data_IF_263013762014
#
_entry.id   IF_263013762014
#
_cell.length_a   1.000
_cell.length_b   1.000
_cell.length_c   1.000
_cell.angle_alpha   90.00
_cell.angle_beta   90.00
_cell.angle_gamma   90.00
#
_symmetry.space_group_name_H-M   'P 1'
#
loop_
_entity.id
_entity.type
_entity.pdbx_description
1 polymer ?
#
# COMPACT_ATOMS: atom_id res chain seq x y z
N UNK A 1 -1.53 -4.00 -9.24
CA UNK A 1 -2.69 -4.74 -8.87
C UNK A 1 -1.67 -6.08 -9.66
N UNK A 2 -2.51 -6.06 -11.13
CA UNK A 2 -1.98 -6.94 -11.76
C UNK A 2 -0.79 -8.02 -11.43
N UNK A 3 0.43 -7.87 -11.13
CA UNK A 3 1.70 -8.72 -10.70
C UNK A 3 1.51 -8.71 -9.27
N UNK A 4 0.35 -8.21 -8.77
CA UNK A 4 0.37 -8.67 -7.42
C UNK A 4 -0.66 -9.80 -6.94
N UNK A 5 -1.18 -9.74 -7.83
CA UNK A 5 -2.34 -11.62 -7.81
C UNK A 5 -1.53 -12.75 -8.75
N UNK A 6 -0.58 -11.86 -9.12
CA UNK A 6 0.96 -13.38 -9.70
C UNK A 6 1.62 -13.74 -8.32
N UNK A 7 1.99 -13.02 -7.79
CA UNK A 7 2.88 -12.91 -6.57
C UNK A 7 2.39 -13.03 -5.15
N UNK A 8 1.06 -12.93 -4.67
CA UNK A 8 0.19 -13.15 -3.73
C UNK A 8 -0.63 -14.07 -3.53
N UNK A 9 -0.63 -15.15 -2.96
CA UNK A 9 -1.64 -16.28 -2.53
C UNK A 9 -2.77 -15.72 -1.91
N UNK A 10 -3.79 -15.96 -2.29
CA UNK A 10 -5.34 -15.64 -1.03
C UNK A 10 -5.10 -16.10 0.17
N UNK A 11 -4.40 -17.18 0.12
CA UNK A 11 -4.44 -17.44 1.67
C UNK A 11 -3.22 -16.90 2.48
N UNK A 12 -2.33 -16.05 1.89
CA UNK A 12 -1.53 -15.41 2.68
C UNK A 12 -2.14 -14.02 2.67
N UNK A 13 -3.41 -13.60 1.77
CA UNK A 13 -3.55 -12.37 1.76
C UNK A 13 -3.18 -11.24 2.77
N UNK A 14 -4.08 -11.21 3.96
CA UNK A 14 -4.63 -10.46 5.05
C UNK A 14 -2.51 -10.05 5.74
N UNK A 15 -1.51 -11.00 5.73
CA UNK A 15 -0.54 -11.01 6.43
C UNK A 15 0.63 -10.62 5.45
N UNK A 16 0.15 -10.83 4.11
CA UNK A 16 1.12 -10.13 2.89
C UNK A 16 0.49 -8.18 2.82
N UNK A 17 -0.75 -8.06 2.98
CA UNK A 17 -1.19 -6.39 2.93
C UNK A 17 -0.61 -6.16 4.47
N UNK A 18 -0.47 -6.77 5.96
CA UNK A 18 -0.08 -6.13 6.20
C UNK A 18 1.00 -5.69 6.85
N UNK A 19 2.22 -6.86 6.24
CA UNK A 19 3.70 -6.79 5.95
C UNK A 19 3.92 -5.89 5.42
N UNK A 20 3.48 -6.01 3.69
CA UNK A 20 3.86 -4.72 3.16
C UNK A 20 3.70 -3.74 3.16
N UNK A 21 2.63 -3.07 3.54
CA UNK A 21 2.63 -1.60 4.31
C UNK A 21 3.63 -1.29 5.53
N UNK A 22 3.79 -2.41 6.38
CA UNK A 22 4.73 -2.38 7.29
C UNK A 22 5.60 -1.62 7.19
N UNK A 23 6.38 -2.19 6.03
CA UNK A 23 7.52 -2.49 5.09
C UNK A 23 7.98 -1.19 4.43
N UNK A 24 6.89 -0.96 3.76
CA UNK A 24 6.52 0.36 3.18
C UNK A 24 6.41 1.62 4.29
N UNK A 25 5.57 1.25 5.18
CA UNK A 25 5.51 2.60 5.90
C UNK A 25 7.11 2.68 6.99
N UNK A 26 7.53 2.05 7.43
CA UNK A 26 8.95 2.29 7.56
C UNK A 26 9.89 2.79 6.76
N UNK A 27 9.53 2.46 5.59
CA UNK A 27 10.20 3.39 4.52
C UNK A 27 10.08 4.96 4.37
N UNK A 28 8.92 4.83 4.30
CA UNK A 28 8.18 6.50 3.57
C UNK A 28 7.87 7.13 5.16
N UNK A 29 7.90 6.68 6.18
CA UNK A 29 7.62 7.47 7.54
C UNK A 29 6.15 8.15 7.68
N UNK A 30 5.41 7.87 6.62
CA UNK A 30 3.92 8.36 6.77
C UNK A 30 3.14 7.20 6.81
N UNK A 31 2.22 7.07 7.55
CA UNK A 31 1.11 6.13 7.40
C UNK A 31 -0.35 6.68 6.46
N UNK A 32 -0.24 7.87 6.53
CA UNK A 32 -2.12 8.30 5.12
C UNK A 32 -0.76 7.82 4.29
N UNK A 33 0.26 8.16 3.87
CA UNK A 33 0.54 7.86 2.27
C UNK A 33 0.64 6.54 1.74
N UNK A 34 1.32 5.94 2.98
CA UNK A 34 1.33 4.22 2.82
C UNK A 34 0.11 3.67 2.61
N UNK A 35 -0.83 4.47 3.80
CA UNK A 35 -2.49 3.91 3.46
C UNK A 35 -3.25 4.31 1.78
N UNK A 36 -2.57 5.47 1.25
CA UNK A 36 -3.13 6.26 0.00
C UNK A 36 -2.92 5.21 -0.78
N UNK A 37 -1.30 4.86 -1.00
CA UNK A 37 -0.52 4.42 -2.16
C UNK A 37 -0.97 2.40 -2.48
N UNK A 38 -1.03 1.99 -1.25
CA UNK A 38 -0.50 0.39 -1.20
C UNK A 38 -2.00 -0.12 -0.63
N UNK A 39 -3.04 0.93 -0.20
CA UNK A 39 -4.48 0.87 0.22
C UNK A 39 -5.13 0.01 -0.79
N UNK A 40 -5.61 0.96 -1.85
CA UNK A 40 -6.38 0.91 -3.11
C UNK A 40 -5.84 0.25 -3.64
N UNK A 41 -4.72 -0.76 -3.86
CA UNK A 41 -4.29 -1.71 -4.43
C UNK A 41 -4.89 -2.90 -3.39
N UNK A 42 -4.81 -2.77 -2.36
CA UNK A 42 -5.17 -4.14 -2.05
C UNK A 42 -6.89 -4.21 -1.57
N UNK A 43 -7.25 -3.04 -1.26
CA UNK A 43 -8.78 -3.09 -1.46
C UNK A 43 -9.17 -3.48 -2.74
N UNK A 44 -8.88 -2.81 -3.41
CA UNK A 44 -8.83 -3.78 -4.74
C UNK A 44 -8.98 -4.99 -5.05
N UNK A 45 -7.65 -5.28 -4.57
CA UNK A 45 -7.43 -7.36 -4.48
C UNK A 45 -8.32 -8.07 -3.89
N UNK A 46 -9.05 -7.50 -3.06
CA UNK A 46 -9.48 -7.88 -1.63
C UNK A 46 -10.82 -8.38 -2.61
N UNK A 47 -11.66 -7.98 -3.09
CA UNK A 47 -13.08 -8.17 -4.19
C UNK A 47 -12.42 -9.69 -4.98
N UNK A 48 -11.84 -9.43 -5.67
CA UNK A 48 -10.91 -10.74 -6.32
C UNK A 48 -10.73 -11.80 -5.28
N UNK A 49 -10.27 -11.80 -4.29
CA UNK A 49 -9.79 -12.94 -3.64
C UNK A 49 -11.29 -13.51 -2.14
N UNK A 50 -12.02 -12.36 -2.93
CA UNK A 50 -13.57 -13.02 -1.78
C UNK A 50 -12.95 -12.91 -0.34
N UNK A 51 -12.35 -12.04 -0.19
CA UNK A 51 -11.47 -11.76 1.35
C UNK A 51 -12.36 -10.61 1.94
N UNK A 52 -12.72 -10.61 2.74
CA UNK A 52 -13.76 -9.75 3.72
C UNK A 52 -12.48 -7.89 3.83
N UNK A 53 -13.35 -7.12 3.28
CA UNK A 53 -12.46 -5.60 2.88
C UNK A 53 -11.89 -5.05 3.78
N UNK A 54 -13.07 -5.49 5.14
CA UNK A 54 -12.82 -4.58 6.65
C UNK A 54 -11.76 -5.51 7.34
N UNK A 55 -11.26 -6.32 6.91
CA UNK A 55 -10.05 -7.14 7.31
C UNK A 55 -8.73 -6.34 6.65
N UNK A 56 -9.20 -6.43 5.42
CA UNK A 56 -8.16 -5.94 4.52
C UNK A 56 -7.77 -4.72 4.71
N UNK A 57 -8.83 -3.51 4.76
CA UNK A 57 -8.61 -2.29 5.65
C UNK A 57 -7.60 -2.10 6.91
N UNK A 58 -8.36 -3.00 7.52
CA UNK A 58 -7.81 -3.56 8.80
C UNK A 58 -6.04 -3.69 9.46
N UNK A 59 -6.00 -4.72 8.11
CA UNK A 59 -4.29 -4.98 7.86
C UNK A 59 -3.60 -3.88 7.03
N UNK A 60 -4.05 -3.21 6.15
CA UNK A 60 -3.51 -2.40 5.44
C UNK A 60 -2.91 -1.33 6.51
N UNK A 61 -4.18 -0.61 7.24
CA UNK A 61 -3.96 0.75 8.24
C UNK A 61 -3.25 0.23 9.18
N UNK A 62 -3.08 -1.31 9.96
CA UNK A 62 -2.23 -1.31 10.77
C UNK A 62 -1.01 -1.54 10.50
N UNK A 63 -0.69 -1.93 9.33
CA UNK A 63 0.73 -1.98 9.20
C UNK A 63 1.25 -0.92 8.83
N UNK A 64 0.47 0.29 7.72
CA UNK A 64 0.99 1.63 8.05
C UNK A 64 1.31 2.48 8.98
N UNK A 65 0.57 2.70 9.87
CA UNK A 65 0.68 2.81 11.15
C UNK A 65 2.09 2.32 12.11
N UNK A 66 2.01 0.96 11.66
CA UNK A 66 3.14 0.49 12.88
C UNK A 66 4.24 0.85 11.90
N UNK A 67 4.12 1.00 10.60
CA UNK A 67 5.47 1.16 9.91
C UNK A 67 6.09 2.81 10.13
N UNK A 68 5.32 3.79 10.31
CA UNK A 68 5.41 5.14 10.18
C UNK A 68 5.75 5.35 11.60
N UNK A 69 5.15 4.52 12.72
CA UNK A 69 5.40 4.88 14.20
C UNK A 69 7.13 4.52 14.34
N UNK A 70 7.46 3.44 13.63
CA UNK A 70 8.70 3.25 13.74
C UNK A 70 10.10 3.36 12.98
N UNK A 71 9.72 4.40 12.18
CA UNK A 71 10.45 4.94 11.01
C UNK A 71 11.25 5.92 11.56
N UNK A 72 12.50 5.47 11.21
CA UNK A 72 13.54 7.13 11.43
C UNK A 72 13.44 8.47 10.46
N UNK A 73 12.08 8.09 9.52
CA UNK A 73 12.06 9.20 8.82
C UNK A 73 10.93 9.95 9.47
N UNK A 74 9.94 9.14 10.44
CA UNK A 74 8.78 10.27 10.78
C UNK A 74 8.81 11.64 11.09
N UNK A 75 7.90 12.75 10.75
CA UNK A 75 8.05 13.67 11.04
C UNK A 75 7.53 14.03 12.47
N UNK A 76 6.62 13.19 12.54
CA UNK A 76 5.99 13.15 14.03
C UNK A 76 6.59 12.94 15.12
N UNK A 77 7.24 11.33 14.92
CA UNK A 77 8.30 10.56 15.70
C UNK A 77 9.25 11.44 16.12
N UNK A 78 10.31 12.33 14.99
CA UNK A 78 11.28 13.41 15.28
C UNK A 78 10.41 14.35 16.19
N UNK A 79 9.24 15.33 15.75
CA UNK A 79 8.85 16.50 16.75
C UNK A 79 8.66 15.32 18.21
N UNK A 80 8.14 14.44 18.45
CA UNK A 80 7.87 14.02 19.54
C UNK A 80 9.12 13.61 20.40
N UNK A 81 10.09 13.23 19.80
CA UNK A 81 11.45 12.98 20.70
C UNK A 81 12.24 14.42 20.71
N UNK A 82 11.87 15.12 20.16
CA UNK A 82 12.39 16.80 19.99
C UNK A 82 12.09 17.55 20.89
N UNK A 83 10.52 17.55 21.62
CA UNK A 83 9.60 18.51 22.24
C UNK A 83 9.91 17.57 23.74
N UNK A 84 10.23 16.42 23.71
CA UNK A 84 10.59 15.70 25.34
C UNK A 84 12.30 16.09 25.38
N UNK A 85 13.06 16.54 24.32
CA UNK A 85 14.70 16.63 25.09
C UNK A 85 15.34 15.45 24.78
N UNK A 86 14.66 14.23 24.15
CA UNK A 86 15.63 12.61 23.90
C UNK A 86 16.11 12.43 22.34
N UNK A 87 17.14 11.50 22.51
CA UNK A 87 17.20 11.01 20.90
C UNK A 87 16.45 10.48 20.26
N UNK A 88 16.17 10.62 18.89
CA UNK A 88 15.44 9.89 18.00
C UNK A 88 15.33 8.81 18.18
N UNK A 89 16.46 7.86 17.96
CA UNK A 89 16.87 6.25 17.77
C UNK A 89 16.39 6.03 19.66
N UNK A 90 16.88 6.63 20.77
CA UNK A 90 16.25 6.54 22.06
C UNK A 90 14.95 5.89 22.31
N UNK A 91 14.26 7.30 21.68
CA UNK A 91 12.81 7.49 21.59
C UNK A 91 12.17 5.94 20.96
N UNK A 92 12.49 6.05 19.83
CA UNK A 92 12.63 4.80 19.01
C UNK A 92 12.82 2.98 19.73
N UNK A 93 13.38 3.11 20.20
CA UNK A 93 14.25 2.05 21.52
C UNK A 93 13.34 1.62 22.12
N UNK A 94 12.86 2.62 22.67
CA UNK A 94 11.82 2.51 24.06
C UNK A 94 10.55 2.13 23.32
N UNK A 95 9.84 2.69 22.02
CA UNK A 95 8.52 2.45 21.60
C UNK A 95 8.47 0.56 21.06
N UNK A 96 9.96 0.31 20.72
CA UNK A 96 10.16 -1.08 20.10
C UNK A 96 9.23 -2.19 21.16
N UNK A 97 9.66 -1.74 22.50
CA UNK A 97 9.16 -2.72 23.31
C UNK A 97 7.63 -3.33 23.67
N UNK A 98 6.93 -1.95 23.37
CA UNK A 98 5.56 -2.28 23.17
C UNK A 98 5.03 -2.67 21.59
N UNK A 99 5.83 -1.82 20.83
CA UNK A 99 4.97 -1.61 18.94
C UNK A 99 5.30 -3.03 18.54
N UNK A 100 6.41 -3.95 18.91
CA UNK A 100 7.15 -4.89 17.88
C UNK A 100 6.22 -6.05 18.68
N UNK A 101 5.95 -6.40 20.37
CA UNK A 101 5.22 -7.17 20.58
C UNK A 101 3.65 -6.97 19.87
N UNK A 102 3.09 -6.06 19.68
CA UNK A 102 1.47 -5.76 19.06
C UNK A 102 2.02 -6.27 17.57
N UNK A 103 2.84 -5.99 17.17
CA UNK A 103 2.87 -6.44 15.69
C UNK A 103 3.21 -8.06 15.35
N UNK A 104 3.88 -8.54 16.17
CA UNK A 104 4.18 -10.05 16.18
C UNK A 104 2.18 -10.80 16.17
N UNK A 105 1.52 -9.96 17.63
CA UNK A 105 0.24 -10.31 17.82
C UNK A 105 -0.28 -10.04 16.78
N UNK A 106 -0.31 -9.25 15.93
CA UNK A 106 -1.07 -8.56 15.02
C UNK A 106 -0.72 -9.98 13.50
N UNK A 107 0.28 -9.99 13.28
CA UNK A 107 0.81 -11.15 12.74
C UNK A 107 -0.09 -12.50 12.54
N UNK A 108 -0.05 -12.60 14.05
CA UNK A 108 -0.36 -14.03 14.43
C UNK A 108 -2.13 -13.62 13.93
N UNK A 109 -3.19 -12.64 14.85
CA UNK A 109 -4.40 -12.65 14.20
C UNK A 109 -4.46 -12.86 12.94
N UNK A 110 -3.85 -11.71 11.74
CA UNK A 110 -4.22 -11.69 10.60
C UNK A 110 -3.97 -13.61 9.54
N UNK A 111 -2.57 -14.10 10.63
CA UNK A 111 -2.57 -15.30 9.42
C UNK A 111 -3.65 -16.58 9.87
N UNK A 112 -4.49 -16.14 11.00
CA UNK A 112 -5.46 -16.84 11.40
C UNK A 112 -6.41 -16.61 11.00
N UNK A 113 -7.06 -15.33 10.74
CA UNK A 113 -8.03 -14.55 9.82
C UNK A 113 -7.72 -14.80 8.04
N UNK A 114 -6.62 -15.01 7.72
CA UNK A 114 -5.82 -15.80 6.35
C UNK A 114 -6.10 -16.70 6.26
N UNK A 115 -6.63 -17.75 7.02
CA UNK A 115 -6.99 -19.56 6.76
C UNK A 115 -8.57 -19.00 6.58
N UNK A 116 -9.42 -18.52 6.34
CA UNK A 116 -10.97 -18.21 5.86
C UNK A 116 -11.14 -17.51 4.42
N UNK A 117 -10.26 -16.74 4.20
CA UNK A 117 -10.02 -16.53 2.36
C UNK A 117 -9.86 -17.75 2.12
N UNK A 118 -11.50 -18.23 1.81
CA UNK A 118 -11.32 -19.59 0.99
C UNK A 118 -10.22 -19.34 -0.28
N UNK A 119 -10.27 -20.35 -1.02
CA UNK A 119 -9.47 -20.08 -2.33
C UNK A 119 -10.54 -19.86 -3.07
N UNK A 120 -10.98 -18.55 -3.02
CA UNK A 120 -12.19 -18.13 -3.96
C UNK A 120 -11.94 -18.15 -5.13
N UNK A 121 -12.27 -18.98 -5.81
CA UNK A 121 -12.59 -19.21 -7.30
C UNK A 121 -11.58 -17.87 -8.08
N UNK A 122 -10.56 -18.55 -8.39
CA UNK A 122 -9.49 -17.92 -9.12
C UNK A 122 -9.87 -17.69 -9.91
N UNK A 123 -10.70 -18.63 -10.53
CA UNK A 123 -12.12 -17.08 -12.23
C UNK A 123 -12.02 -15.84 -11.81
N UNK A 124 -12.54 -15.53 -10.77
CA UNK A 124 -12.62 -13.91 -10.28
C UNK A 124 -10.91 -13.32 -10.28
N UNK A 125 -10.33 -13.71 -10.00
CA UNK A 125 -8.67 -13.26 -10.52
C UNK A 125 -8.13 -13.55 -11.36
N UNK A 126 -8.81 -14.27 -12.43
CA UNK A 126 -8.70 -14.42 -14.05
C UNK A 126 -9.55 -13.43 -14.51
N UNK A 127 -10.67 -13.51 -14.31
CA UNK A 127 -11.96 -12.49 -14.56
C UNK A 127 -11.16 -10.67 -14.83
N UNK A 128 -10.65 -10.27 -13.24
CA UNK A 128 -10.34 -8.82 -12.99
C UNK A 128 -9.21 -8.62 -13.63
N UNK A 129 -8.19 -9.72 -13.69
CA UNK A 129 -6.72 -10.03 -14.33
C UNK A 129 -7.26 -9.75 -15.75
N UNK A 130 -7.85 -10.16 -16.81
CA UNK A 130 -8.39 -10.57 -18.12
C UNK A 130 -9.14 -8.48 -18.24
N UNK A 131 -9.71 -8.34 -17.80
CA UNK A 131 -10.49 -7.07 -17.69
C UNK A 131 -9.37 -6.01 -17.26
N UNK A 132 -8.45 -6.21 -16.48
CA UNK A 132 -7.05 -5.16 -16.55
C UNK A 132 -6.79 -5.03 -17.71
N UNK A 133 -6.49 -6.17 -18.50
CA UNK A 133 -5.64 -5.97 -19.57
C UNK A 133 -6.50 -5.63 -20.85
N UNK A 134 -7.43 -5.76 -20.97
CA UNK A 134 -8.75 -5.61 -21.91
C UNK A 134 -8.78 -3.96 -21.65
N UNK A 135 -8.55 -3.03 -20.74
CA UNK A 135 -8.56 -2.27 -20.13
C UNK A 135 -6.93 -0.97 -21.00
N UNK A 136 -6.27 -1.78 -21.47
CA UNK A 136 -5.39 -1.32 -22.26
C UNK A 136 -4.30 -0.90 -21.27
N UNK A 137 -4.13 -0.52 -20.42
CA UNK A 137 -3.36 -0.58 -18.93
C UNK A 137 -2.38 -1.05 -18.67
N UNK A 138 -2.17 -2.48 -18.79
CA UNK A 138 -1.42 -3.62 -18.51
C UNK A 138 -0.19 -3.59 -19.08
N UNK A 139 1.19 -3.09 -18.82
CA UNK A 139 2.28 -3.04 -19.68
C UNK A 139 3.28 -3.64 -18.40
N UNK A 140 4.52 -3.60 -19.08
CA UNK A 140 5.52 -4.32 -17.96
C UNK A 140 6.02 -3.13 -17.32
N UNK A 141 6.21 -1.90 -17.93
CA UNK A 141 6.71 -0.62 -17.01
C UNK A 141 5.84 -0.31 -16.26
N UNK A 142 4.16 -0.52 -16.24
CA UNK A 142 3.23 -0.06 -15.45
C UNK A 142 3.56 -0.28 -14.00
N UNK A 143 4.52 -1.15 -13.42
CA UNK A 143 5.10 -1.04 -12.75
C UNK A 143 6.32 -0.23 -11.66
N UNK A 144 6.70 0.75 -12.52
CA UNK A 144 7.60 1.74 -12.54
C UNK A 144 6.99 2.85 -11.63
N UNK A 145 5.67 3.40 -11.83
CA UNK A 145 5.79 4.39 -10.25
C UNK A 145 5.31 3.88 -9.39
N UNK A 146 5.00 2.35 -9.00
CA UNK A 146 5.37 1.98 -7.99
C UNK A 146 7.06 1.39 -7.55
N UNK A 147 8.19 1.21 -8.45
CA UNK A 147 9.40 1.32 -8.13
C UNK A 147 10.07 2.53 -8.37
N UNK A 148 9.90 3.67 -8.40
CA UNK A 148 10.17 5.17 -8.20
C UNK A 148 9.56 5.16 -6.78
N UNK A 149 8.06 5.13 -5.75
CA UNK A 149 7.98 5.12 -4.76
C UNK A 149 9.07 4.39 -4.22
N UNK A 150 9.17 3.46 -3.96
CA UNK A 150 9.91 2.24 -3.32
C UNK A 150 11.21 2.74 -3.54
N UNK A 151 11.90 2.98 -4.80
CA UNK A 151 13.18 3.65 -4.95
C UNK A 151 13.72 4.84 -3.73
N UNK A 152 12.56 5.49 -4.15
CA UNK A 152 12.73 6.82 -3.56
C UNK A 152 12.21 7.11 -1.69
N UNK A 153 11.67 6.38 -1.28
CA UNK A 153 11.32 5.69 -0.01
C UNK A 153 13.00 4.82 0.60
N UNK A 154 13.37 4.25 -0.26
CA UNK A 154 14.76 3.43 0.36
C UNK A 154 15.92 4.36 0.50
N UNK A 155 15.60 5.55 -0.46
CA UNK A 155 16.75 6.63 -0.38
C UNK A 155 16.47 7.78 0.67
N UNK A 156 15.29 7.58 1.24
CA UNK A 156 15.08 8.58 2.25
C UNK A 156 14.44 10.07 1.76
N UNK A 157 14.00 10.06 0.43
CA UNK A 157 13.67 11.25 0.35
C UNK A 157 12.18 11.55 0.76
N UNK A 158 12.15 13.37 1.03
CA UNK A 158 10.83 13.82 2.16
C UNK A 158 9.18 13.19 1.33
N UNK A 159 8.19 12.83 1.99
CA UNK A 159 7.41 12.21 1.30
C UNK A 159 6.51 12.88 0.64
N UNK A 160 6.59 14.45 0.53
CA UNK A 160 6.39 15.34 -0.57
C UNK A 160 6.42 15.20 -2.17
N UNK A 161 7.79 15.04 -1.39
CA UNK A 161 8.49 14.34 -3.42
C UNK A 161 8.64 13.17 -3.78
N UNK A 162 8.06 12.12 -2.83
CA UNK A 162 7.79 10.74 -2.90
C UNK A 162 6.76 10.71 -3.68
N UNK A 163 5.76 11.59 -3.72
CA UNK A 163 4.82 11.36 -3.77
C UNK A 163 4.20 12.07 -5.38
N UNK A 164 4.89 13.24 -5.28
CA UNK A 164 4.92 14.10 -6.54
C UNK A 164 5.78 13.34 -7.63
N UNK A 165 6.76 12.72 -7.43
CA UNK A 165 7.41 11.87 -8.18
C UNK A 165 6.77 10.44 -8.85
N UNK A 166 6.17 9.73 -8.40
CA UNK A 166 5.03 8.89 -8.25
C UNK A 166 3.63 9.24 -9.05
N UNK A 167 3.74 9.82 -8.93
CA UNK A 167 2.29 10.65 -9.58
C UNK A 167 2.81 11.08 -10.91
N UNK A 168 3.74 11.93 -10.80
CA UNK A 168 4.36 12.22 -13.14
C UNK A 168 4.79 11.13 -13.09
N UNK A 169 5.35 9.96 -12.83
CA UNK A 169 6.04 8.72 -13.30
C UNK A 169 4.36 8.15 -13.81
N UNK A 170 3.60 8.07 -12.59
CA UNK A 170 2.34 7.56 -13.32
C UNK A 170 1.72 8.38 -14.27
N UNK A 171 1.20 9.31 -14.42
CA UNK A 171 0.80 10.72 -15.52
C UNK A 171 1.41 10.02 -16.62
N UNK A 172 2.46 10.02 -16.87
CA UNK A 172 3.22 10.00 -18.03
C UNK A 172 2.89 8.66 -18.66
N UNK A 173 2.91 7.14 -17.25
CA UNK A 173 2.56 6.02 -17.89
C UNK A 173 0.92 6.41 -18.90
N UNK A 174 0.15 7.19 -17.89
CA UNK A 174 -1.00 7.18 -18.08
C UNK A 174 -1.52 7.47 -19.70
N UNK A 175 -0.80 9.02 -20.23
CA UNK A 175 -0.65 9.83 -21.04
C UNK A 175 -0.29 8.73 -22.37
N UNK A 176 0.43 7.91 -22.51
CA UNK A 176 1.53 7.40 -23.18
C UNK A 176 -0.08 6.74 -23.86
N UNK A 177 -0.67 5.12 -23.36
CA UNK A 177 -1.67 5.23 -23.31
C UNK A 177 -3.12 5.22 -23.27
N UNK A 178 -3.49 6.55 -22.93
CA UNK A 178 -5.23 6.77 -22.31
C UNK A 178 -4.57 8.10 -22.86
N UNK A 179 -5.45 9.17 -23.62
CA UNK A 179 -6.04 10.68 -23.60
C UNK A 179 -7.15 10.61 -22.66
N UNK A 180 -7.24 10.64 -21.18
CA UNK A 180 -7.52 11.18 -20.55
C UNK A 180 -8.77 12.68 -20.45
N UNK A 181 -9.17 12.97 -20.21
CA UNK A 181 -9.76 14.95 -19.84
C UNK A 181 -9.46 14.62 -18.93
N UNK A 182 -9.43 16.27 -18.62
CA UNK A 182 -9.15 16.95 -17.37
C UNK A 182 -9.94 16.56 -16.15
N UNK A 183 -11.11 16.60 -16.71
CA UNK A 183 -12.28 15.65 -15.81
C UNK A 183 -12.45 14.65 -15.48
N UNK A 184 -11.95 13.98 -16.70
CA UNK A 184 -11.64 12.37 -16.09
C UNK A 184 -10.24 12.61 -15.25
N UNK A 185 -9.29 13.22 -14.86
CA UNK A 185 -8.25 13.00 -14.34
C UNK A 185 -8.84 13.76 -12.88
N UNK A 186 -9.35 14.91 -12.88
CA UNK A 186 -9.90 14.84 -11.62
C UNK A 186 -10.62 14.05 -10.61
N UNK A 187 -11.62 13.41 -11.60
CA UNK A 187 -12.40 12.05 -10.82
C UNK A 187 -11.62 11.10 -10.38
N UNK A 188 -10.41 10.45 -10.75
CA UNK A 188 -9.49 9.78 -10.89
C UNK A 188 -8.83 10.12 -9.82
N UNK A 189 -8.45 10.80 -9.69
CA UNK A 189 -7.73 11.87 -8.24
C UNK A 189 -8.56 11.52 -6.89
N UNK A 190 -10.10 12.06 -7.21
CA UNK A 190 -11.12 12.02 -5.98
C UNK A 190 -11.46 10.80 -5.89
N UNK A 191 -12.25 10.04 -6.77
CA UNK A 191 -12.52 9.25 -6.51
C UNK A 191 -11.93 7.73 -6.49
N UNK A 192 -11.02 7.76 -7.18
CA UNK A 192 -9.65 6.52 -7.86
C UNK A 192 -10.45 6.30 -9.20
N UNK A 193 -9.32 5.13 -9.57
CA UNK A 193 -10.15 4.58 -10.90
C UNK A 193 -10.81 3.19 -10.81
N UNK A 194 -11.85 3.67 -11.44
CA UNK A 194 -12.90 2.49 -11.21
C UNK A 194 -12.92 1.95 -13.17
N UNK A 195 -12.34 0.17 -12.98
CA UNK A 195 -12.22 -0.31 -14.29
C UNK A 195 -13.61 -0.53 -14.82
N UNK A 196 -15.09 -0.32 -13.73
CA UNK A 196 -16.66 -0.97 -13.69
C UNK A 196 -17.28 1.30 -14.46
N UNK A 197 -17.21 1.22 -15.37
CA UNK A 197 -18.55 2.10 -16.20
C UNK A 197 -19.38 1.41 -15.88
N UNK A 198 -20.39 1.38 -14.63
CA UNK A 198 -21.66 1.25 -14.02
C UNK A 198 -22.24 2.04 -13.75
#
# INVERSE_FOLDING_TARGET
MYFGFELISPRFYYISAFVLTSIIGIALGSSLTTVATLGVAFIGMSNAFDANVAIAAGAVVSGAFFGDKMSPLSDTGTIASSVVGIDLFEHLRNMMYTTVPAWVISVLLFWMLSGQTHAGNLYQVTVLQGQLIESGLVHSYAVLPFAVLVILALLRVNAIYTIICTIISALIITYMHSSPSIAELGSYFFAGYTLLRI
#
